data_IF_432873790541
#
_entry.id   IF_432873790541
#
_cell.length_a   1.000
_cell.length_b   1.000
_cell.length_c   1.000
_cell.angle_alpha   90.00
_cell.angle_beta   90.00
_cell.angle_gamma   90.00
#
_symmetry.space_group_name_H-M   'P 1'
#
loop_
_entity.id
_entity.type
_entity.pdbx_description
1 polymer ?
#
# COMPACT_ATOMS: atom_id res chain seq x y z
N UNK A 1 26.60 51.59 -25.89
CA UNK A 1 27.53 51.11 -24.73
C UNK A 1 27.42 51.00 -23.16
N UNK A 2 26.65 51.86 -23.05
CA UNK A 2 25.97 52.06 -21.41
C UNK A 2 25.35 50.06 -21.04
N UNK A 3 24.66 50.08 -22.24
CA UNK A 3 23.47 48.78 -21.55
C UNK A 3 24.09 47.65 -21.54
N UNK A 4 25.31 47.47 -22.36
CA UNK A 4 26.55 46.15 -22.60
C UNK A 4 27.14 46.40 -20.91
N UNK A 5 27.43 47.28 -20.70
CA UNK A 5 28.36 47.39 -19.30
C UNK A 5 27.15 47.28 -18.11
N UNK A 6 26.37 47.30 -18.21
CA UNK A 6 24.82 47.28 -16.80
C UNK A 6 25.07 46.15 -16.84
N UNK A 7 24.55 44.96 -18.13
CA UNK A 7 24.41 43.86 -17.78
C UNK A 7 26.08 42.73 -17.37
N UNK A 8 26.67 43.12 -17.91
CA UNK A 8 27.93 42.47 -17.26
C UNK A 8 28.23 42.44 -15.89
N UNK A 9 28.24 43.93 -15.39
CA UNK A 9 28.12 44.25 -14.06
C UNK A 9 27.11 43.23 -12.94
N UNK A 10 25.82 43.27 -13.56
CA UNK A 10 24.96 42.52 -13.52
C UNK A 10 25.41 40.55 -13.05
N UNK A 11 25.99 40.06 -14.09
CA UNK A 11 26.79 38.90 -14.23
C UNK A 11 27.19 38.83 -13.54
N UNK A 12 28.32 39.69 -12.77
CA UNK A 12 29.61 39.59 -12.20
C UNK A 12 29.11 39.78 -11.07
N UNK A 13 28.26 40.21 -10.60
CA UNK A 13 27.62 40.59 -8.84
C UNK A 13 26.87 39.10 -9.09
N UNK A 14 25.83 38.74 -9.67
CA UNK A 14 25.67 37.65 -9.19
C UNK A 14 26.34 35.87 -9.31
N UNK A 15 27.24 35.98 -9.99
CA UNK A 15 28.13 35.01 -10.12
C UNK A 15 29.30 35.05 -8.72
N UNK A 16 29.85 35.94 -8.20
CA UNK A 16 30.04 36.46 -7.06
C UNK A 16 29.33 35.90 -5.62
N UNK A 17 27.95 36.40 -6.37
CA UNK A 17 27.41 36.11 -4.59
C UNK A 17 26.90 34.36 -4.42
N UNK A 18 26.90 34.03 -5.68
CA UNK A 18 26.47 32.52 -5.97
C UNK A 18 27.68 31.80 -5.05
N UNK A 19 29.30 32.09 -5.92
CA UNK A 19 30.55 31.74 -5.31
C UNK A 19 30.71 32.33 -3.65
N UNK A 20 30.55 33.00 -3.11
CA UNK A 20 30.38 33.24 -1.53
C UNK A 20 29.28 32.90 -0.59
N UNK A 21 27.84 31.91 -1.43
CA UNK A 21 26.87 31.37 -0.65
C UNK A 21 27.63 29.72 -0.86
N UNK A 22 28.26 29.26 -1.84
CA UNK A 22 28.86 28.04 -2.23
C UNK A 22 29.88 27.80 -1.13
N UNK A 23 30.73 29.38 -0.87
CA UNK A 23 31.63 29.03 -0.07
C UNK A 23 31.57 29.08 1.34
N UNK A 24 30.56 30.22 1.79
CA UNK A 24 29.80 30.01 3.18
C UNK A 24 29.04 28.48 3.45
N UNK A 25 28.69 27.88 2.05
CA UNK A 25 27.92 26.61 2.64
C UNK A 25 28.91 25.37 2.77
N UNK A 26 30.69 26.01 2.20
CA UNK A 26 31.32 25.06 2.24
C UNK A 26 32.19 25.04 3.28
N UNK A 27 32.69 26.04 4.13
CA UNK A 27 32.88 26.51 4.99
C UNK A 27 32.07 26.17 6.79
N UNK A 28 30.93 26.28 6.27
CA UNK A 28 30.16 25.95 7.82
C UNK A 28 30.23 24.57 7.28
N UNK A 29 31.27 23.83 7.95
CA UNK A 29 31.21 22.31 7.88
C UNK A 29 30.60 22.14 9.39
N UNK A 30 29.37 21.86 9.16
CA UNK A 30 28.07 21.83 9.80
C UNK A 30 27.85 20.39 9.37
N UNK A 31 28.46 19.08 9.79
CA UNK A 31 28.21 18.04 9.61
C UNK A 31 26.45 18.32 10.49
N UNK A 32 25.82 18.25 9.51
CA UNK A 32 24.08 18.31 10.31
C UNK A 32 24.21 16.77 10.38
N UNK A 33 23.94 16.50 11.74
CA UNK A 33 23.58 15.24 12.48
C UNK A 33 22.47 14.08 11.30
N UNK A 34 22.82 12.85 10.71
CA UNK A 34 22.57 12.35 9.57
C UNK A 34 20.69 12.54 10.29
N UNK A 35 19.73 12.58 9.31
CA UNK A 35 18.37 12.69 9.64
C UNK A 35 17.91 11.36 9.98
N UNK A 36 17.32 11.44 11.38
CA UNK A 36 16.90 9.51 12.35
C UNK A 36 15.45 9.44 11.95
N UNK A 37 15.37 8.48 11.42
CA UNK A 37 13.46 8.21 11.35
C UNK A 37 13.26 7.10 11.68
N UNK A 38 12.20 7.17 12.94
CA UNK A 38 11.54 5.54 13.43
C UNK A 38 10.38 5.28 12.77
N UNK A 39 10.27 3.80 12.03
CA UNK A 39 9.44 4.03 11.39
C UNK A 39 8.61 2.48 12.54
N UNK A 40 7.20 2.58 13.13
CA UNK A 40 6.11 2.28 13.15
C UNK A 40 5.27 1.38 13.10
N UNK A 41 5.05 -0.02 12.95
CA UNK A 41 4.17 -0.67 12.86
C UNK A 41 4.05 -2.30 11.73
N UNK A 42 3.56 -2.63 10.87
CA UNK A 42 3.83 -3.84 10.69
C UNK A 42 2.63 -4.74 10.84
N UNK A 43 2.86 -6.02 10.42
CA UNK A 43 2.23 -7.00 10.50
C UNK A 43 1.91 -7.60 9.28
N UNK A 44 1.36 -6.58 8.41
CA UNK A 44 0.96 -7.33 6.82
C UNK A 44 1.71 -6.72 5.51
N UNK A 45 1.73 -7.16 4.64
CA UNK A 45 2.56 -6.79 3.57
C UNK A 45 2.06 -5.30 3.10
N UNK A 46 0.78 -5.26 3.48
CA UNK A 46 0.15 -4.04 2.75
C UNK A 46 0.80 -3.02 3.63
N UNK A 47 0.96 -2.99 4.83
CA UNK A 47 2.03 -1.95 5.53
C UNK A 47 3.47 -1.94 5.38
N UNK A 48 4.06 -2.80 5.53
CA UNK A 48 5.71 -3.12 5.07
C UNK A 48 6.44 -2.91 4.02
N UNK A 49 5.62 -3.55 3.07
CA UNK A 49 6.24 -2.89 1.87
C UNK A 49 6.11 -1.37 1.36
N UNK A 50 4.82 -0.61 1.49
CA UNK A 50 4.70 0.60 1.63
C UNK A 50 6.14 1.21 1.95
N UNK A 51 6.21 1.06 3.71
CA UNK A 51 7.40 1.49 4.49
C UNK A 51 8.68 1.22 4.37
N UNK A 52 9.00 0.07 3.47
CA UNK A 52 10.20 0.06 3.17
C UNK A 52 10.91 0.82 1.74
N UNK A 53 9.63 0.84 1.15
CA UNK A 53 9.77 1.80 0.13
C UNK A 53 10.46 3.02 0.27
N UNK A 54 9.26 4.10 1.10
CA UNK A 54 9.68 5.19 1.67
C UNK A 54 11.19 4.93 2.46
N UNK A 55 11.69 4.18 3.00
CA UNK A 55 12.77 3.76 4.00
C UNK A 55 13.62 4.01 3.18
N UNK A 56 13.80 3.24 1.77
CA UNK A 56 15.29 3.76 0.88
C UNK A 56 14.57 4.99 0.12
N UNK A 57 13.82 5.53 -0.38
CA UNK A 57 13.82 6.84 -0.42
C UNK A 57 14.49 7.81 0.20
N UNK A 58 14.47 7.61 1.57
CA UNK A 58 14.94 8.42 3.15
C UNK A 58 16.06 8.10 3.12
N UNK A 59 16.69 6.66 2.44
CA UNK A 59 18.27 6.92 3.13
C UNK A 59 18.95 7.37 1.37
N UNK A 60 18.24 7.45 -0.07
CA UNK A 60 18.81 7.56 -0.87
C UNK A 60 18.53 8.98 -1.26
N UNK A 61 17.82 9.57 -1.18
CA UNK A 61 17.62 11.54 -1.06
C UNK A 61 18.19 12.09 0.12
N UNK A 62 17.87 11.74 1.55
CA UNK A 62 18.03 12.44 2.67
C UNK A 62 19.29 12.27 3.45
N UNK A 63 19.91 10.34 2.95
CA UNK A 63 20.87 10.05 3.67
C UNK A 63 20.57 9.51 5.11
N UNK A 64 19.32 9.07 5.23
CA UNK A 64 18.39 8.55 6.63
C UNK A 64 19.05 7.45 7.29
N UNK A 65 19.68 7.55 8.49
CA UNK A 65 18.91 6.39 9.52
C UNK A 65 17.89 6.22 9.71
N UNK A 66 17.67 5.22 9.13
CA UNK A 66 15.93 4.35 9.50
C UNK A 66 15.83 3.06 10.75
N UNK A 67 14.93 3.48 11.63
CA UNK A 67 14.98 2.45 12.53
C UNK A 67 13.53 1.62 12.47
N UNK A 68 13.38 0.51 12.37
CA UNK A 68 12.07 0.17 12.23
C UNK A 68 11.55 -0.88 14.00
N UNK A 69 10.20 -0.52 14.01
CA UNK A 69 10.11 -1.15 14.74
C UNK A 69 8.49 -1.81 14.57
N UNK A 70 8.46 -2.98 15.59
CA UNK A 70 7.45 -3.95 14.89
C UNK A 70 7.08 -4.74 15.73
N UNK A 71 6.65 -6.34 15.22
CA UNK A 71 5.97 -7.23 16.54
C UNK A 71 6.92 -8.60 16.18
N UNK A 72 7.15 -8.97 16.92
CA UNK A 72 7.82 -10.81 16.82
C UNK A 72 6.53 -11.47 15.55
N UNK A 73 5.35 -11.28 15.56
CA UNK A 73 4.29 -12.20 14.60
C UNK A 73 4.52 -12.05 13.41
N UNK A 74 4.75 -10.69 12.42
CA UNK A 74 4.28 -10.21 11.62
C UNK A 74 5.51 -10.11 10.33
N UNK A 75 5.20 -9.95 9.11
CA UNK A 75 5.89 -10.21 8.44
C UNK A 75 7.37 -9.60 8.45
N UNK A 76 7.14 -8.40 9.36
CA UNK A 76 8.39 -7.54 9.61
C UNK A 76 9.77 -7.88 9.99
N UNK A 77 9.50 -8.96 10.76
CA UNK A 77 10.54 -9.98 11.02
C UNK A 77 11.61 -10.80 10.19
N UNK A 78 10.89 -10.63 9.14
CA UNK A 78 12.23 -11.39 7.98
C UNK A 78 12.55 -10.05 6.33
N UNK A 79 11.44 -9.54 6.38
CA UNK A 79 11.21 -8.44 5.99
C UNK A 79 12.54 -7.31 5.33
N UNK A 80 12.34 -6.36 6.67
CA UNK A 80 12.66 -5.99 7.55
C UNK A 80 14.51 -5.85 7.09
N UNK A 81 14.67 -6.96 8.15
CA UNK A 81 15.91 -7.34 7.91
C UNK A 81 16.98 -7.85 6.33
N UNK A 82 15.84 -8.33 5.69
CA UNK A 82 16.19 -8.91 4.38
C UNK A 82 16.66 -7.69 3.38
N UNK A 83 16.14 -6.51 3.70
CA UNK A 83 15.65 -5.08 2.87
C UNK A 83 17.12 -4.53 3.39
N UNK A 84 17.99 -5.07 4.75
CA UNK A 84 19.08 -4.28 4.76
C UNK A 84 18.60 -3.22 6.25
N UNK A 85 17.36 -3.48 7.03
CA UNK A 85 17.35 -2.14 7.90
C UNK A 85 17.27 -2.83 9.43
N UNK A 86 17.45 -2.41 10.47
CA UNK A 86 17.85 -2.93 11.80
C UNK A 86 16.20 -2.63 12.19
N UNK A 87 15.60 -3.65 12.97
CA UNK A 87 14.17 -3.60 12.99
C UNK A 87 14.75 -4.14 14.90
N UNK A 88 13.45 -3.46 15.46
CA UNK A 88 13.74 -3.62 17.02
C UNK A 88 11.99 -4.15 17.30
N UNK A 89 11.79 -5.04 18.10
CA UNK A 89 10.44 -5.73 18.42
C UNK A 89 9.93 -5.65 19.87
N UNK A 90 9.00 -5.23 19.67
CA UNK A 90 8.17 -5.10 21.31
C UNK A 90 6.70 -5.82 21.16
N UNK A 91 6.51 -6.36 22.23
CA UNK A 91 5.33 -6.94 22.62
C UNK A 91 4.03 -6.35 22.81
N UNK A 92 3.36 -7.03 21.90
CA UNK A 92 1.78 -5.90 21.55
C UNK A 92 0.81 -7.02 21.23
N UNK A 93 -0.33 -7.15 21.70
CA UNK A 93 -1.44 -7.93 21.32
C UNK A 93 -2.52 -7.20 20.57
N UNK A 94 -3.27 -7.82 20.04
CA UNK A 94 -4.26 -7.79 18.72
C UNK A 94 -5.72 -7.07 20.00
N UNK A 95 -6.38 -6.04 19.74
CA UNK A 95 -6.96 -5.48 20.52
C UNK A 95 -8.73 -5.91 20.06
N UNK A 96 -8.34 -6.41 18.75
CA UNK A 96 -9.79 -6.20 17.63
C UNK A 96 -9.50 -7.65 17.52
N UNK A 97 -11.04 -8.71 16.94
CA UNK A 97 -11.01 -9.44 16.86
C UNK A 97 -11.07 -10.76 18.10
N UNK A 98 -10.68 -10.13 18.52
CA UNK A 98 -10.34 -11.35 19.85
C UNK A 98 -11.51 -11.38 21.23
N UNK A 99 -11.03 -12.77 22.07
CA UNK A 99 -11.54 -13.04 22.89
C UNK A 99 -11.52 -11.70 24.15
N UNK A 100 -12.27 -11.74 25.16
CA UNK A 100 -12.43 -10.68 26.19
C UNK A 100 -11.21 -10.51 26.98
N UNK A 101 -11.12 -11.71 27.53
CA UNK A 101 -9.58 -12.26 27.78
C UNK A 101 -8.51 -11.71 27.23
N UNK A 102 -7.99 -11.85 25.89
CA UNK A 102 -6.95 -11.45 24.94
C UNK A 102 -6.92 -10.03 24.84
N UNK A 103 -8.32 -9.07 24.72
CA UNK A 103 -8.51 -7.40 25.22
C UNK A 103 -7.92 -7.40 26.41
N UNK A 104 -8.66 -8.15 27.52
CA UNK A 104 -7.82 -7.38 28.82
C UNK A 104 -5.89 -7.94 28.56
N UNK A 105 -5.88 -8.77 28.30
CA UNK A 105 -4.19 -9.50 28.45
C UNK A 105 -3.51 -8.26 27.75
N UNK A 106 -3.76 -7.99 26.49
CA UNK A 106 -3.22 -7.11 25.53
C UNK A 106 -3.25 -5.20 26.09
N UNK A 107 -4.48 -5.13 26.73
CA UNK A 107 -4.63 -3.80 27.51
C UNK A 107 -3.52 -3.89 28.60
N UNK A 108 -3.47 -4.86 29.35
CA UNK A 108 -2.21 -5.04 30.36
C UNK A 108 -0.71 -4.72 30.09
N UNK A 109 -0.92 -5.18 28.36
CA UNK A 109 1.03 -5.10 28.29
C UNK A 109 0.92 -3.80 27.75
N UNK A 110 -0.28 -2.92 27.05
CA UNK A 110 0.50 -1.97 26.48
C UNK A 110 1.14 -1.13 27.19
N UNK A 111 0.77 -0.59 28.66
CA UNK A 111 2.35 0.21 29.45
C UNK A 111 3.38 -0.36 29.46
N UNK A 112 3.98 -1.67 29.25
CA UNK A 112 4.87 -2.50 28.83
C UNK A 112 5.55 -1.75 27.21
N UNK A 113 4.73 -2.22 26.51
CA UNK A 113 5.22 -1.81 25.18
C UNK A 113 5.57 -0.56 24.91
N UNK A 114 4.30 0.83 25.96
CA UNK A 114 4.94 1.98 25.70
C UNK A 114 6.04 2.44 26.18
N UNK A 115 6.79 1.46 27.36
CA UNK A 115 7.91 1.82 28.15
C UNK A 115 9.06 1.30 27.05
N UNK A 116 8.41 0.48 26.43
CA UNK A 116 10.14 0.06 25.23
C UNK A 116 10.15 0.50 23.91
N UNK A 117 8.45 0.82 23.67
CA UNK A 117 9.15 2.00 22.92
C UNK A 117 9.57 3.77 22.83
N UNK A 118 9.16 3.99 24.03
CA UNK A 118 10.38 5.08 25.04
C UNK A 118 11.18 4.82 25.02
N UNK A 119 11.83 3.75 25.68
CA UNK A 119 13.20 3.27 25.88
C UNK A 119 13.90 3.27 24.52
N UNK A 120 13.58 2.89 23.40
CA UNK A 120 13.51 3.00 21.68
C UNK A 120 13.90 4.25 21.28
N UNK A 121 13.11 5.11 21.69
CA UNK A 121 12.78 6.28 20.81
C UNK A 121 14.57 7.22 22.04
N UNK A 122 14.14 6.71 22.86
CA UNK A 122 15.36 7.93 23.78
C UNK A 122 16.92 7.39 23.32
N UNK A 123 17.34 6.43 23.13
CA UNK A 123 18.15 5.53 22.43
C UNK A 123 18.74 5.82 21.10
N UNK A 124 17.78 5.95 20.16
CA UNK A 124 18.42 6.31 19.05
C UNK A 124 18.00 7.44 18.42
N UNK A 125 16.96 8.42 19.40
CA UNK A 125 16.77 9.28 19.52
C UNK A 125 16.25 10.19 17.65
N UNK A 126 15.36 9.62 17.49
CA UNK A 126 14.85 10.02 15.99
C UNK A 126 14.15 11.39 15.95
N UNK A 127 14.61 12.54 14.64
CA UNK A 127 14.54 13.43 14.16
C UNK A 127 12.86 13.89 14.24
N UNK A 128 12.00 12.76 13.48
CA UNK A 128 10.80 12.10 13.15
C UNK A 128 10.65 10.78 13.10
N UNK A 129 9.45 10.51 13.82
CA UNK A 129 8.56 8.85 13.96
C UNK A 129 7.08 9.14 12.75
N UNK A 130 7.33 7.53 12.04
CA UNK A 130 6.26 7.69 10.80
C UNK A 130 5.42 6.75 11.74
N UNK A 131 4.13 6.35 11.67
CA UNK A 131 3.20 5.38 11.95
C UNK A 131 2.65 4.73 10.46
N UNK A 132 2.96 3.62 10.22
CA UNK A 132 2.72 3.26 9.38
C UNK A 132 1.04 1.59 9.76
N UNK A 133 0.23 2.08 10.55
CA UNK A 133 -0.55 0.80 10.62
C UNK A 133 0.15 -0.13 11.30
N UNK A 134 -0.68 -0.93 11.92
CA UNK A 134 -0.62 -2.60 12.70
C UNK A 134 -0.55 -2.07 13.89
N UNK A 135 -0.12 -3.29 14.58
CA UNK A 135 -0.06 -2.92 16.23
C UNK A 135 0.58 -2.37 16.97
N UNK A 136 2.63 -2.09 16.49
CA UNK A 136 3.09 -1.58 17.08
C UNK A 136 3.09 -0.42 16.71
N UNK A 137 2.53 -0.11 15.66
CA UNK A 137 1.86 1.61 15.57
C UNK A 137 1.27 2.24 16.63
N UNK A 138 0.37 1.97 17.13
CA UNK A 138 -0.11 2.85 18.44
C UNK A 138 1.29 2.94 19.57
N UNK A 139 1.27 1.81 19.93
CA UNK A 139 2.41 1.72 21.41
C UNK A 139 3.56 2.89 20.42
N UNK A 140 3.96 2.95 19.52
CA UNK A 140 5.39 3.58 18.94
C UNK A 140 5.09 5.10 18.67
N UNK A 141 3.89 5.50 18.38
CA UNK A 141 3.27 6.87 17.71
C UNK A 141 2.79 7.48 19.22
N UNK A 142 2.17 6.32 20.09
CA UNK A 142 1.78 7.17 21.55
C UNK A 142 3.12 7.81 22.55
N UNK A 143 4.59 7.19 22.40
CA UNK A 143 5.34 7.27 23.02
C UNK A 143 6.39 8.40 22.10
N UNK A 144 5.95 8.52 21.04
CA UNK A 144 6.77 9.62 20.50
C UNK A 144 6.34 11.09 20.77
N UNK A 145 4.61 10.76 20.87
CA UNK A 145 3.65 11.87 21.00
C UNK A 145 4.23 12.34 22.53
N UNK A 146 4.45 11.73 23.47
CA UNK A 146 4.25 11.78 25.15
C UNK A 146 5.69 12.55 24.86
N UNK A 147 6.37 12.12 23.97
CA UNK A 147 8.10 12.79 23.85
C UNK A 147 7.72 13.73 23.39
N UNK A 148 7.42 14.56 23.12
CA UNK A 148 6.55 15.49 22.24
C UNK A 148 7.94 15.39 20.68
N UNK A 149 7.89 14.04 19.95
CA UNK A 149 8.77 14.26 18.93
C UNK A 149 8.13 14.28 17.46
N UNK A 150 8.24 14.72 16.61
CA UNK A 150 7.71 15.08 15.40
C UNK A 150 7.25 13.33 14.65
N UNK A 151 6.00 13.54 14.75
CA UNK A 151 4.77 12.53 14.31
C UNK A 151 4.20 12.86 12.82
N UNK A 152 4.60 11.47 12.11
CA UNK A 152 3.61 11.25 10.80
C UNK A 152 2.97 10.41 10.74
N UNK A 153 1.51 10.15 10.48
CA UNK A 153 0.91 9.09 10.50
C UNK A 153 0.94 8.89 8.91
N UNK A 154 0.84 7.56 8.44
CA UNK A 154 0.52 6.86 7.13
C UNK A 154 -0.82 5.91 7.02
N UNK A 155 -1.80 6.20 6.25
CA UNK A 155 -2.91 5.47 6.24
C UNK A 155 -3.18 5.52 4.54
N UNK A 156 -2.98 3.84 4.35
CA UNK A 156 -3.22 3.11 3.09
C UNK A 156 -4.97 3.36 2.24
N UNK A 157 -5.44 2.95 3.62
CA UNK A 157 -7.24 2.97 3.64
C UNK A 157 -8.02 4.27 3.57
N UNK A 158 -9.05 3.97 2.77
CA UNK A 158 -10.48 5.12 2.46
C UNK A 158 -11.10 5.12 4.00
N UNK A 159 -11.10 4.10 4.83
CA UNK A 159 -11.29 4.08 6.23
C UNK A 159 -10.33 3.95 7.18
N UNK A 160 -9.37 4.57 7.84
CA UNK A 160 -8.50 4.69 8.54
C UNK A 160 -8.94 3.72 9.53
N UNK A 161 -7.61 2.75 9.91
CA UNK A 161 -7.43 1.93 11.13
C UNK A 161 -7.53 2.65 12.40
N UNK A 162 -8.08 1.80 13.37
CA UNK A 162 -8.27 2.35 15.03
C UNK A 162 -7.04 3.17 15.78
N UNK A 163 -5.99 2.65 15.28
CA UNK A 163 -4.93 3.33 15.47
C UNK A 163 -4.74 4.72 15.31
N UNK A 164 -4.62 4.51 14.27
CA UNK A 164 -4.42 5.82 13.34
C UNK A 164 -5.92 6.65 13.53
N UNK A 165 -6.95 6.53 13.98
CA UNK A 165 -8.26 7.27 13.90
C UNK A 165 -7.93 8.20 15.41
N UNK A 166 -7.59 7.37 16.01
CA UNK A 166 -7.03 7.82 17.88
C UNK A 166 -6.15 9.15 17.59
N UNK A 167 -4.68 8.67 17.15
CA UNK A 167 -3.53 9.78 16.89
C UNK A 167 -4.08 10.43 15.56
N UNK A 168 -4.77 10.56 15.11
CA UNK A 168 -4.82 11.69 13.59
C UNK A 168 -4.95 12.82 13.64
N UNK A 169 -5.98 13.53 14.92
CA UNK A 169 -5.58 14.99 15.27
C UNK A 169 -4.59 15.44 16.05
N UNK A 170 -3.85 14.42 16.36
CA UNK A 170 -2.51 14.79 17.58
C UNK A 170 -1.08 14.74 16.87
N UNK A 171 -0.99 13.85 15.25
CA UNK A 171 -0.04 14.26 14.81
C UNK A 171 -0.06 15.51 14.12
N UNK A 172 1.35 15.59 13.52
CA UNK A 172 1.80 17.04 13.31
C UNK A 172 1.21 16.92 11.54
N UNK A 173 1.26 15.67 11.03
CA UNK A 173 1.05 15.16 9.48
C UNK A 173 0.50 14.21 9.74
N UNK A 174 -0.13 13.83 7.96
CA UNK A 174 -0.60 13.05 7.65
C UNK A 174 -0.26 12.80 6.08
N UNK A 175 -0.13 11.51 5.94
CA UNK A 175 -0.20 11.00 4.17
C UNK A 175 -1.20 9.93 4.30
N UNK A 176 -1.74 10.46 3.19
CA UNK A 176 -3.28 9.42 2.90
C UNK A 176 -3.23 8.81 1.30
N UNK A 177 -3.96 8.02 1.16
CA UNK A 177 -4.13 7.28 -0.26
C UNK A 177 -5.23 7.82 -0.66
N UNK A 178 -6.31 7.96 0.17
CA UNK A 178 -7.49 8.23 -0.48
C UNK A 178 -8.16 9.76 0.34
N UNK A 179 -8.12 10.78 -0.44
CA UNK A 179 -9.26 11.75 0.13
C UNK A 179 -9.62 12.04 1.50
N UNK A 180 -10.85 10.85 1.09
CA UNK A 180 -11.89 10.72 2.04
C UNK A 180 -11.37 10.16 3.18
N UNK A 181 -10.01 9.82 3.60
CA UNK A 181 -9.25 9.65 4.96
C UNK A 181 -8.47 11.03 5.55
N UNK A 182 -8.46 12.01 5.13
CA UNK A 182 -8.22 13.17 5.41
C UNK A 182 -8.72 13.69 6.13
N UNK A 183 -10.06 13.74 6.11
CA UNK A 183 -11.06 14.43 7.34
C UNK A 183 -10.17 14.02 8.93
N UNK A 184 -9.94 12.89 8.94
CA UNK A 184 -9.51 11.93 10.12
C UNK A 184 -8.00 12.55 11.09
N UNK A 185 -7.08 13.49 9.84
CA UNK A 185 -6.17 13.62 10.31
C UNK A 185 -5.99 15.13 10.72
N UNK A 186 -4.79 15.56 11.10
CA UNK A 186 -3.79 16.77 11.20
C UNK A 186 -3.15 17.19 9.97
N UNK A 187 -3.27 17.84 9.21
CA UNK A 187 -2.56 18.04 7.64
C UNK A 187 -2.07 17.10 7.17
N UNK A 188 -3.24 16.54 6.31
CA UNK A 188 -2.97 15.38 5.29
C UNK A 188 -3.08 15.62 4.12
N UNK A 189 -2.09 14.90 3.45
CA UNK A 189 -1.34 15.35 2.30
C UNK A 189 -1.63 13.72 1.44
N UNK A 190 -2.68 13.57 -0.05
CA UNK A 190 -3.04 12.94 -0.20
C UNK A 190 -1.30 12.50 -1.21
N UNK A 191 -0.85 11.51 -1.09
CA UNK A 191 0.71 11.23 -1.40
C UNK A 191 0.19 9.92 -2.26
N UNK A 192 -1.08 8.62 -2.28
CA UNK A 192 -0.96 7.14 -2.65
C UNK A 192 -0.48 6.82 -1.78
N UNK A 193 -0.46 5.17 -1.96
CA UNK A 193 0.68 4.57 -1.34
C UNK A 193 1.56 4.27 -2.39
N UNK A 194 2.93 4.08 -1.74
CA UNK A 194 3.96 3.33 -2.42
C UNK A 194 4.32 1.75 -3.40
N UNK A 195 4.32 1.98 -4.64
CA UNK A 195 3.65 0.74 -5.25
C UNK A 195 5.14 0.31 -6.04
N UNK A 196 5.52 -0.99 -6.19
CA UNK A 196 6.71 -0.75 -6.87
C UNK A 196 7.37 -0.85 -8.83
N UNK A 197 7.65 -0.01 -9.09
CA UNK A 197 8.22 0.67 -10.39
C UNK A 197 7.53 -0.39 -11.54
N UNK A 198 7.52 -1.39 -11.39
CA UNK A 198 7.26 -2.57 -12.33
C UNK A 198 6.34 -2.34 -12.41
N UNK A 199 5.22 -1.81 -12.23
CA UNK A 199 3.60 -2.15 -12.12
C UNK A 199 3.26 -0.77 -13.02
N UNK A 200 4.06 0.41 -12.71
CA UNK A 200 3.94 1.45 -13.83
C UNK A 200 4.47 1.39 -15.22
N UNK A 201 5.61 0.03 -15.39
CA UNK A 201 6.05 -0.47 -16.68
C UNK A 201 4.93 -1.04 -17.41
N UNK A 202 3.78 -1.34 -16.26
CA UNK A 202 3.26 -2.33 -17.19
C UNK A 202 2.28 -2.10 -18.33
N UNK A 203 2.48 -2.78 -19.72
CA UNK A 203 1.46 -2.46 -20.83
C UNK A 203 0.06 -2.28 -20.87
N UNK A 204 -0.42 -1.69 -22.01
CA UNK A 204 -1.63 -1.59 -22.12
C UNK A 204 -2.58 -2.74 -22.39
N UNK A 205 -4.10 -2.36 -22.14
CA UNK A 205 -4.48 -4.28 -21.96
C UNK A 205 -4.36 -4.96 -23.47
N UNK A 206 -4.25 -6.25 -23.24
CA UNK A 206 -3.91 -7.04 -24.57
C UNK A 206 -5.41 -7.28 -24.75
N UNK A 207 -5.28 -7.67 -26.30
CA UNK A 207 -6.36 -7.97 -27.16
C UNK A 207 -6.83 -9.22 -26.71
N UNK A 208 -6.53 -10.45 -26.25
CA UNK A 208 -6.91 -11.74 -26.05
C UNK A 208 -7.37 -11.35 -24.31
N UNK A 209 -8.57 -11.86 -24.53
CA UNK A 209 -9.05 -11.95 -23.38
C UNK A 209 -8.77 -12.67 -22.08
N UNK A 210 -8.26 -11.97 -20.99
CA UNK A 210 -7.70 -12.99 -19.65
C UNK A 210 -7.68 -12.72 -18.24
N UNK A 211 -8.18 -13.85 -17.34
CA UNK A 211 -8.58 -12.79 -16.78
C UNK A 211 -8.10 -13.17 -15.12
N UNK A 212 -7.46 -12.51 -14.57
CA UNK A 212 -6.70 -12.64 -13.61
C UNK A 212 -7.07 -13.07 -12.15
N UNK A 213 -7.67 -13.97 -11.29
CA UNK A 213 -7.97 -13.67 -10.29
C UNK A 213 -6.94 -14.21 -8.73
N UNK A 214 -6.97 -13.06 -7.63
CA UNK A 214 -6.43 -13.47 -6.95
C UNK A 214 -7.21 -12.86 -5.44
N UNK A 215 -6.94 -13.67 -4.17
CA UNK A 215 -7.37 -12.84 -3.01
C UNK A 215 -6.21 -12.11 -2.07
N UNK A 216 -5.55 -12.54 -2.44
CA UNK A 216 -4.08 -12.32 -1.32
C UNK A 216 -3.04 -13.27 -1.57
N UNK A 217 -2.03 -12.97 -0.82
CA UNK A 217 -0.97 -14.62 -0.27
C UNK A 217 -1.34 -15.94 -0.23
N UNK A 218 -2.71 -15.85 0.59
CA UNK A 218 -3.67 -17.29 1.07
C UNK A 218 -4.64 -17.38 0.19
N UNK A 219 -4.98 -16.92 -0.83
CA UNK A 219 -5.95 -16.90 -1.69
C UNK A 219 -7.61 -16.55 -1.32
N UNK A 220 -8.67 -16.74 -1.25
CA UNK A 220 -9.89 -16.04 -1.31
C UNK A 220 -10.57 -17.77 -1.51
N UNK A 221 -11.31 -18.39 -0.08
CA UNK A 221 -12.00 -19.66 -0.26
C UNK A 221 -13.26 -19.50 -0.97
N UNK A 222 -13.87 -17.73 -0.81
CA UNK A 222 -14.89 -17.92 -1.71
C UNK A 222 -14.73 -17.98 -3.08
N UNK A 223 -13.63 -17.35 -3.45
CA UNK A 223 -13.31 -17.38 -5.08
C UNK A 223 -12.92 -18.96 -5.55
N UNK A 224 -12.22 -19.72 -4.37
CA UNK A 224 -12.08 -20.76 -5.18
C UNK A 224 -13.08 -21.73 -5.06
N UNK A 225 -14.43 -21.06 -4.48
CA UNK A 225 -15.56 -22.43 -4.51
C UNK A 225 -16.63 -22.00 -5.66
N UNK A 226 -16.65 -20.42 -5.84
CA UNK A 226 -17.41 -20.12 -6.21
C UNK A 226 -16.81 -19.80 -8.19
N UNK A 227 -15.78 -19.27 -8.54
CA UNK A 227 -15.13 -19.77 -9.60
C UNK A 227 -15.60 -20.61 -10.66
N UNK A 228 -14.58 -21.82 -10.13
CA UNK A 228 -15.11 -23.34 -10.51
C UNK A 228 -16.45 -23.66 -11.17
N UNK A 229 -17.66 -23.28 -10.65
CA UNK A 229 -18.75 -23.71 -10.64
C UNK A 229 -19.35 -22.64 -12.38
N UNK A 230 -18.62 -21.18 -12.50
CA UNK A 230 -19.47 -21.08 -13.31
C UNK A 230 -18.00 -20.72 -14.50
N UNK A 231 -17.20 -21.69 -14.42
CA UNK A 231 -15.84 -21.45 -15.66
C UNK A 231 -16.51 -22.20 -16.77
N UNK A 232 -17.10 -22.78 -16.93
CA UNK A 232 -17.49 -23.41 -18.40
C UNK A 232 -18.46 -22.44 -18.82
N UNK A 233 -19.29 -21.89 -18.50
CA UNK A 233 -20.21 -20.72 -19.17
C UNK A 233 -19.65 -19.82 -19.53
N UNK A 234 -18.82 -19.14 -18.45
CA UNK A 234 -17.79 -17.82 -18.61
C UNK A 234 -16.79 -18.39 -19.95
N UNK A 235 -16.57 -19.14 -20.20
CA UNK A 235 -15.33 -19.51 -21.47
C UNK A 235 -16.51 -20.20 -22.50
N UNK A 236 -16.96 -20.43 -22.35
CA UNK A 236 -18.21 -20.55 -23.64
C UNK A 236 -19.27 -18.90 -23.41
N UNK A 237 -19.06 -18.33 -23.25
CA UNK A 237 -19.88 -17.01 -23.66
C UNK A 237 -18.70 -15.91 -24.23
N UNK A 238 -17.51 -15.94 -23.19
CA UNK A 238 -16.08 -15.49 -24.21
C UNK A 238 -15.68 -16.15 -24.84
N UNK A 239 -15.22 -16.03 -26.05
CA UNK A 239 -14.47 -16.68 -26.94
C UNK A 239 -12.51 -16.15 -26.76
N UNK A 240 -11.60 -17.03 -26.62
CA UNK A 240 -10.97 -16.51 -26.34
C UNK A 240 -9.86 -16.52 -25.00
N UNK A 241 -10.92 -16.73 -24.27
CA UNK A 241 -11.03 -16.21 -22.73
C UNK A 241 -9.76 -17.02 -22.00
N UNK A 242 -9.02 -16.90 -21.74
CA UNK A 242 -8.21 -17.46 -20.16
C UNK A 242 -8.66 -17.09 -18.86
N UNK A 243 -7.94 -18.09 -17.96
CA UNK A 243 -8.34 -18.04 -16.54
C UNK A 243 -7.14 -17.92 -15.70
N UNK A 244 -6.28 -17.03 -15.14
CA UNK A 244 -5.18 -17.45 -14.41
C UNK A 244 -5.79 -17.53 -12.36
N UNK A 245 -5.94 -18.62 -11.93
CA UNK A 245 -6.50 -18.39 -10.50
C UNK A 245 -5.67 -19.00 -9.01
N UNK A 246 -5.28 -17.89 -8.51
CA UNK A 246 -4.56 -17.88 -7.52
C UNK A 246 -4.99 -18.36 -6.43
N UNK A 247 -4.90 -19.70 -5.94
CA UNK A 247 -6.25 -20.47 -4.82
C UNK A 247 -5.53 -20.25 -3.60
N UNK A 248 -4.29 -20.13 -3.18
CA UNK A 248 -3.04 -20.09 -1.66
C UNK A 248 -2.92 -21.47 -1.72
N UNK A 249 -2.19 -21.83 -1.35
CA UNK A 249 -1.19 -23.28 -0.88
C UNK A 249 -2.24 -23.90 -0.53
N UNK A 250 -3.21 -23.54 0.62
CA UNK A 250 -4.41 -24.79 1.45
C UNK A 250 -5.12 -24.98 0.53
N UNK A 251 -5.77 -23.85 -0.85
CA UNK A 251 -6.95 -24.14 -1.62
C UNK A 251 -6.24 -24.79 -2.92
N UNK A 252 -5.45 -24.76 -3.72
CA UNK A 252 -4.84 -25.18 -4.92
C UNK A 252 -5.17 -26.38 -5.43
N UNK A 253 -4.82 -27.51 -4.51
CA UNK A 253 -5.63 -29.00 -4.98
C UNK A 253 -7.05 -29.17 -5.25
N UNK A 254 -7.65 -28.28 -3.99
CA UNK A 254 -9.59 -28.74 -4.04
C UNK A 254 -9.73 -27.51 -5.43
N UNK A 255 -9.58 -26.36 -5.75
CA UNK A 255 -9.62 -25.70 -6.46
C UNK A 255 -9.20 -26.30 -8.02
N UNK A 256 -8.39 -26.79 -8.20
CA UNK A 256 -8.05 -27.49 -9.60
C UNK A 256 -8.77 -28.55 -9.82
N UNK A 257 -9.31 -29.53 -8.91
CA UNK A 257 -10.44 -30.55 -8.91
C UNK A 257 -11.59 -30.18 -9.26
N UNK A 258 -11.64 -28.95 -8.35
CA UNK A 258 -13.10 -28.18 -8.88
C UNK A 258 -13.36 -27.94 -10.23
N UNK A 259 -12.63 -27.19 -11.08
CA UNK A 259 -12.33 -26.46 -12.33
C UNK A 259 -12.23 -27.85 -13.28
N UNK A 260 -11.25 -28.94 -12.88
CA UNK A 260 -11.56 -30.24 -13.94
C UNK A 260 -12.96 -30.89 -13.80
N UNK A 261 -13.73 -30.71 -12.67
CA UNK A 261 -15.08 -31.55 -12.58
C UNK A 261 -15.93 -30.95 -13.11
N UNK A 262 -16.09 -29.07 -13.56
CA UNK A 262 -16.82 -28.35 -13.75
C UNK A 262 -17.37 -28.31 -15.89
N UNK A 263 -16.36 -29.37 -16.12
CA UNK A 263 -16.47 -29.37 -17.68
C UNK A 263 -16.13 -28.43 -18.52
N UNK A 264 -15.19 -27.48 -17.92
CA UNK A 264 -14.29 -26.25 -18.52
C UNK A 264 -13.02 -27.09 -19.37
N UNK A 265 -12.69 -26.01 -20.09
CA UNK A 265 -11.90 -25.97 -21.08
C UNK A 265 -10.21 -26.24 -20.33
N UNK A 266 -9.86 -27.52 -20.33
CA UNK A 266 -8.86 -27.57 -19.35
C UNK A 266 -7.16 -26.22 -19.79
N UNK A 267 -7.35 -26.58 -21.14
CA UNK A 267 -6.58 -25.66 -21.56
C UNK A 267 -6.61 -24.03 -21.68
N UNK A 268 -7.85 -23.56 -21.24
CA UNK A 268 -7.95 -22.25 -21.26
C UNK A 268 -7.50 -21.55 -19.46
N UNK A 269 -7.64 -22.74 -18.54
CA UNK A 269 -7.27 -22.23 -17.37
C UNK A 269 -6.50 -22.69 -16.77
N UNK A 270 -6.46 -21.97 -15.54
CA UNK A 270 -4.74 -22.42 -14.51
C UNK A 270 -4.90 -22.11 -13.04
N UNK A 271 -4.99 -22.81 -12.27
CA UNK A 271 -4.87 -22.29 -10.97
C UNK A 271 -3.43 -23.12 -10.34
N UNK A 272 -3.03 -21.67 -9.20
CA UNK A 272 -1.95 -21.75 -9.28
C UNK A 272 -1.56 -21.46 -7.49
N UNK A 273 -0.90 -22.18 -6.29
CA UNK A 273 -0.92 -22.06 -5.08
C UNK A 273 0.21 -20.41 -5.02
N UNK A 274 0.81 -19.40 -5.93
CA UNK A 274 1.20 -18.20 -5.31
C UNK A 274 1.29 -17.93 -6.98
N UNK A 275 1.75 -16.45 -6.82
CA UNK A 275 2.16 -16.00 -8.27
C UNK A 275 3.15 -14.78 -7.36
N UNK A 276 4.50 -15.30 -7.83
CA UNK A 276 5.77 -14.49 -7.31
C UNK A 276 5.60 -12.96 -8.06
N UNK A 277 5.64 -13.21 -9.83
CA UNK A 277 6.10 -11.94 -10.55
C UNK A 277 4.40 -11.45 -10.86
N UNK A 278 3.89 -10.45 -10.02
CA UNK A 278 2.30 -9.73 -10.56
C UNK A 278 2.58 -9.00 -11.25
N UNK A 279 3.64 -7.45 -11.87
CA UNK A 279 3.75 -7.38 -12.68
C UNK A 279 3.56 -7.83 -13.62
N UNK A 280 4.03 -9.08 -13.96
CA UNK A 280 4.05 -9.93 -15.59
C UNK A 280 2.63 -10.48 -15.51
N UNK A 281 2.09 -10.74 -14.57
CA UNK A 281 0.50 -11.22 -14.80
C UNK A 281 -0.17 -9.81 -14.84
N UNK A 282 -0.59 -9.11 -14.75
CA UNK A 282 -0.71 -7.75 -14.52
C UNK A 282 -1.12 -7.46 -16.45
N UNK A 283 0.32 -7.91 -16.91
CA UNK A 283 0.71 -6.97 -18.08
C UNK A 283 -0.40 -8.08 -19.05
N UNK A 284 -0.51 -9.17 -18.22
CA UNK A 284 -1.51 -10.21 -19.32
C UNK A 284 -2.79 -10.36 -19.16
N UNK A 285 -3.41 -9.43 -17.99
CA UNK A 285 -5.09 -9.55 -17.69
C UNK A 285 -5.51 -8.12 -18.33
N UNK A 286 -6.62 -8.27 -19.03
CA UNK A 286 -7.36 -7.69 -19.45
C UNK A 286 -8.43 -7.36 -18.37
N UNK A 287 -8.76 -7.93 -17.45
CA UNK A 287 -9.85 -7.87 -15.94
C UNK A 287 -9.24 -8.70 -14.91
N UNK A 288 -9.17 -7.77 -13.98
CA UNK A 288 -8.54 -8.41 -12.51
C UNK A 288 -10.13 -8.71 -11.67
N UNK A 289 -10.00 -9.93 -11.10
CA UNK A 289 -10.85 -9.50 -10.03
C UNK A 289 -10.11 -10.16 -8.72
N UNK A 290 -10.44 -9.64 -7.32
CA UNK A 290 -9.41 -9.56 -7.00
C UNK A 290 -10.28 -8.87 -5.34
N UNK A 291 -9.36 -9.30 -4.08
CA UNK A 291 -9.67 -8.52 -2.93
C UNK A 291 -9.58 -6.73 -3.00
N UNK A 292 -9.89 -5.84 -2.11
CA UNK A 292 -9.92 -4.17 -1.99
C UNK A 292 -9.08 -3.89 -1.31
N UNK A 293 -7.46 -4.93 -0.89
CA UNK A 293 -6.78 -4.02 -0.26
C UNK A 293 -5.78 -3.26 -0.48
N UNK A 294 -5.53 -2.20 0.13
CA UNK A 294 -5.00 -0.79 0.31
C UNK A 294 -3.78 -1.12 -1.26
N UNK A 295 -2.76 -1.74 -0.91
CA UNK A 295 -2.18 -2.52 -1.85
C UNK A 295 -2.32 -2.92 -3.20
N UNK A 296 -3.38 -3.67 -3.35
CA UNK A 296 -3.79 -4.38 -4.44
C UNK A 296 -4.26 -2.57 -5.33
N UNK A 297 -5.34 -2.21 -4.29
CA UNK A 297 -5.88 -1.22 -5.39
C UNK A 297 -4.92 0.00 -5.89
N UNK A 298 -3.96 0.05 -5.32
CA UNK A 298 -2.51 1.07 -5.77
C UNK A 298 -1.90 0.50 -6.86
N UNK A 299 -1.93 -0.92 -6.74
CA UNK A 299 -1.08 -1.84 -8.00
C UNK A 299 -1.90 -1.74 -8.53
N UNK A 300 -3.26 -1.76 -8.80
CA UNK A 300 -4.18 -1.86 -10.30
C UNK A 300 -4.40 -0.80 -10.77
N UNK A 301 -4.33 0.33 -10.06
CA UNK A 301 -4.03 1.55 -10.40
C UNK A 301 -2.73 2.05 -11.28
N UNK A 302 -2.13 1.74 -10.66
CA UNK A 302 -0.30 1.69 -11.36
C UNK A 302 0.10 0.87 -12.51
N UNK A 303 -1.02 -0.19 -12.74
CA UNK A 303 -0.87 -0.43 -13.77
C UNK A 303 -2.24 -0.64 -14.50
N UNK A 304 -2.56 0.14 -14.48
CA UNK A 304 -3.85 0.70 -15.37
C UNK A 304 -4.79 -0.21 -15.51
N UNK A 305 -5.20 -1.34 -14.49
CA UNK A 305 -6.31 -2.26 -14.58
C UNK A 305 -7.17 -2.44 -14.28
N UNK A 306 -8.40 -2.78 -15.20
CA UNK A 306 -9.50 -2.81 -14.95
C UNK A 306 -9.98 -3.45 -13.83
N UNK A 307 -11.12 -3.83 -12.90
CA UNK A 307 -10.88 -4.86 -11.91
C UNK A 307 -12.61 -5.04 -11.58
N UNK A 308 -12.70 -6.16 -10.84
CA UNK A 308 -14.03 -6.46 -10.38
C UNK A 308 -13.52 -6.83 -8.97
N UNK A 309 -13.82 -5.91 -7.83
CA UNK A 309 -13.51 -5.95 -6.31
C UNK A 309 -14.68 -6.89 -5.89
N UNK A 310 -13.93 -7.21 -4.99
CA UNK A 310 -15.14 -8.32 -4.08
C UNK A 310 -14.09 -7.95 -2.69
N UNK A 311 -14.38 -7.12 -2.32
CA UNK A 311 -14.25 -6.99 -0.56
C UNK A 311 -14.52 -7.99 0.14
N UNK A 312 -13.18 -8.29 1.13
CA UNK A 312 -13.44 -8.81 1.91
C UNK A 312 -14.27 -8.65 3.91
N UNK A 313 -15.51 -9.53 3.46
CA UNK A 313 -16.91 -8.97 4.67
C UNK A 313 -16.02 -8.88 5.99
N UNK A 314 -15.26 -9.71 6.40
CA UNK A 314 -14.41 -9.72 7.72
C UNK A 314 -13.52 -8.32 7.96
N UNK A 315 -13.12 -8.02 6.67
CA UNK A 315 -12.03 -6.74 6.88
C UNK A 315 -12.43 -6.07 7.94
N UNK A 316 -11.49 -5.35 8.79
CA UNK A 316 -11.41 -4.27 10.25
C UNK A 316 -12.45 -3.50 9.66
N UNK A 317 -12.84 -2.65 10.11
CA UNK A 317 -13.23 -1.64 10.10
C UNK A 317 -14.23 -1.25 8.37
N UNK A 318 -14.45 -2.12 8.05
CA UNK A 318 -15.16 -2.09 6.79
C UNK A 318 -13.98 -1.48 5.47
N UNK A 319 -12.94 -1.60 5.70
CA UNK A 319 -11.97 -0.53 4.99
C UNK A 319 -12.08 -1.19 3.49
N UNK A 320 -11.91 -2.65 3.34
CA UNK A 320 -11.88 -2.94 1.72
C UNK A 320 -12.86 -2.61 0.99
N UNK A 321 -14.37 -2.42 1.39
CA UNK A 321 -15.57 -1.98 0.97
C UNK A 321 -15.50 -0.22 0.49
N UNK A 322 -14.75 0.49 1.41
CA UNK A 322 -14.52 1.67 1.31
C UNK A 322 -13.32 2.16 0.05
N UNK A 323 -12.24 1.23 0.40
CA UNK A 323 -11.14 1.03 -0.77
C UNK A 323 -12.04 0.74 -2.24
N UNK A 324 -12.32 -0.14 -2.42
CA UNK A 324 -13.62 -0.38 -3.55
C UNK A 324 -14.30 0.67 -4.13
N UNK A 325 -15.39 1.21 -3.22
CA UNK A 325 -16.05 2.26 -3.27
C UNK A 325 -14.99 3.77 -3.99
N UNK A 326 -14.23 3.81 -3.81
CA UNK A 326 -12.67 4.78 -3.91
C UNK A 326 -13.16 4.47 -5.67
N UNK A 327 -12.52 3.29 -6.09
CA UNK A 327 -12.16 2.82 -7.36
C UNK A 327 -12.87 2.76 -8.29
N UNK A 328 -14.63 2.53 -7.82
CA UNK A 328 -15.94 2.47 -8.29
C UNK A 328 -15.95 3.90 -8.73
N UNK A 329 -15.88 5.05 -7.72
CA UNK A 329 -16.13 6.13 -8.02
C UNK A 329 -15.19 7.13 -9.39
N UNK A 330 -14.02 6.16 -8.79
CA UNK A 330 -13.11 6.93 -9.93
C UNK A 330 -13.35 6.25 -11.27
N UNK A 331 -14.00 5.00 -11.96
CA UNK A 331 -14.73 4.39 -12.73
C UNK A 331 -13.75 3.27 -13.14
N UNK A 332 -12.73 2.94 -12.31
CA UNK A 332 -11.61 1.73 -12.91
C UNK A 332 -12.10 0.85 -12.22
N UNK A 333 -12.88 0.37 -11.27
CA UNK A 333 -14.08 -1.15 -11.13
C UNK A 333 -14.90 -0.97 -10.93
N UNK A 334 -15.67 -2.24 -10.73
CA UNK A 334 -16.81 -2.33 -10.31
C UNK A 334 -16.79 -3.63 -8.81
N UNK A 335 -17.55 -3.45 -8.32
CA UNK A 335 -17.92 -3.52 -7.16
C UNK A 335 -19.31 -4.81 -7.30
N UNK A 336 -18.60 -6.55 -6.37
CA UNK A 336 -19.70 -7.13 -5.77
C UNK A 336 -19.43 -7.86 -4.15
N UNK A 337 -20.47 -7.63 -3.47
CA UNK A 337 -20.58 -7.91 -2.42
C UNK A 337 -19.83 -9.64 -2.02
N UNK A 338 -19.72 -10.17 -1.14
CA UNK A 338 -19.43 -11.52 -0.68
C UNK A 338 -20.82 -12.10 -0.71
N UNK A 339 -21.85 -11.82 -0.57
CA UNK A 339 -22.93 -11.61 -0.34
C UNK A 339 -23.88 -11.92 -1.95
N UNK A 340 -23.72 -10.97 -2.76
CA UNK A 340 -23.99 -11.59 -4.15
C UNK A 340 -23.23 -12.50 -4.76
N UNK A 341 -22.06 -13.39 -4.31
CA UNK A 341 -21.56 -14.13 -4.99
C UNK A 341 -22.01 -15.89 -4.18
N UNK A 342 -23.02 -15.87 -3.20
CA UNK A 342 -23.93 -16.46 -2.86
C UNK A 342 -24.89 -17.36 -4.19
N UNK A 343 -25.08 -16.40 -4.75
CA UNK A 343 -25.51 -17.12 -6.57
C UNK A 343 -24.34 -16.57 -7.58
N UNK A 344 -23.59 -17.74 -7.65
CA UNK A 344 -22.60 -17.71 -8.78
C UNK A 344 -22.96 -17.42 -10.21
N UNK A 345 -24.46 -17.05 -10.51
CA UNK A 345 -25.01 -16.42 -11.92
C UNK A 345 -25.13 -15.11 -12.18
N UNK A 346 -25.00 -14.11 -10.40
CA UNK A 346 -24.26 -13.06 -10.67
C UNK A 346 -23.01 -12.39 -11.19
N UNK A 347 -22.24 -13.58 -10.21
CA UNK A 347 -20.45 -13.25 -10.50
C UNK A 347 -20.62 -13.88 -12.26
N UNK A 348 -20.88 -14.41 -12.60
CA UNK A 348 -20.94 -14.94 -14.13
C UNK A 348 -21.52 -13.50 -14.98
N UNK A 349 -22.63 -13.43 -15.27
CA UNK A 349 -22.80 -12.12 -15.61
C UNK A 349 -22.59 -11.18 -15.45
N UNK A 350 -21.53 -10.59 -14.40
CA UNK A 350 -20.56 -9.37 -14.25
C UNK A 350 -19.14 -9.63 -15.20
N UNK A 351 -18.75 -10.93 -15.04
CA UNK A 351 -17.98 -10.84 -16.05
C UNK A 351 -18.04 -11.20 -17.21
N UNK A 352 -19.27 -11.95 -17.50
CA UNK A 352 -19.07 -11.69 -19.26
C UNK A 352 -19.48 -10.33 -19.70
N UNK A 353 -20.17 -9.76 -19.11
CA UNK A 353 -20.76 -8.22 -19.78
C UNK A 353 -19.09 -7.61 -19.04
N UNK A 354 -18.51 -7.40 -18.49
CA UNK A 354 -17.13 -6.76 -18.62
C UNK A 354 -16.28 -7.33 -19.76
N UNK A 355 -15.86 -8.82 -19.98
CA UNK A 355 -15.24 -8.93 -20.85
C UNK A 355 -15.56 -9.12 -22.07
N UNK A 356 -16.86 -9.26 -22.67
CA UNK A 356 -17.45 -8.93 -23.45
C UNK A 356 -17.48 -7.23 -24.00
N UNK A 357 -16.92 -6.25 -23.29
CA UNK A 357 -16.81 -5.19 -23.81
C UNK A 357 -15.58 -4.22 -23.32
N UNK A 358 -14.58 -4.80 -24.81
CA UNK A 358 -12.96 -4.16 -24.23
C UNK A 358 -13.32 -2.25 -24.47
N UNK A 359 -14.25 -1.92 -25.20
CA UNK A 359 -14.32 -0.13 -25.05
C UNK A 359 -14.64 0.40 -23.38
N UNK A 360 -15.19 -0.46 -22.57
CA UNK A 360 -15.93 -0.07 -21.19
C UNK A 360 -14.33 -0.43 -20.40
N UNK A 361 -13.67 -1.98 -20.95
CA UNK A 361 -12.48 -1.87 -19.71
C UNK A 361 -10.96 -1.15 -20.68
N UNK A 362 -11.26 -0.96 -22.00
CA UNK A 362 -10.50 0.38 -21.92
C UNK A 362 -10.72 1.99 -21.09
N UNK A 363 -11.19 1.77 -21.11
CA UNK A 363 -12.04 2.99 -20.09
C UNK A 363 -11.95 3.10 -18.91
N UNK A 364 -12.28 2.09 -18.28
CA UNK A 364 -11.84 1.33 -17.21
C UNK A 364 -10.21 1.98 -16.70
N UNK A 365 -9.42 1.17 -17.78
CA UNK A 365 -8.08 1.32 -17.24
C UNK A 365 -7.65 3.01 -16.98
N UNK A 366 -7.97 3.27 -18.37
CA UNK A 366 -7.42 4.64 -18.24
C UNK A 366 -7.99 5.56 -16.68
N UNK A 367 -9.17 5.02 -16.61
CA UNK A 367 -9.51 5.66 -15.49
C UNK A 367 -8.52 5.15 -13.91
N UNK A 368 -8.12 4.38 -14.17
CA UNK A 368 -7.44 3.50 -13.15
C UNK A 368 -6.32 4.50 -13.16
N UNK A 369 -5.71 4.29 -14.33
CA UNK A 369 -3.97 5.36 -14.29
C UNK A 369 -4.64 6.44 -13.50
N UNK A 370 -6.02 7.25 -13.71
CA UNK A 370 -5.43 8.57 -12.92
C UNK A 370 -5.69 8.69 -11.31
N UNK A 371 -5.73 6.96 -10.65
CA UNK A 371 -5.81 6.81 -9.20
C UNK A 371 -3.87 6.22 -9.00
N UNK A 372 -2.76 6.78 -10.13
CA UNK A 372 -2.01 5.86 -9.93
C UNK A 372 -1.41 7.33 -9.47
N UNK A 373 0.40 6.75 -7.99
CA UNK A 373 0.72 7.75 -7.65
C UNK A 373 2.52 7.08 -8.21
N UNK A 374 2.94 7.65 -8.78
CA UNK A 374 4.18 7.33 -8.75
C UNK A 374 5.65 7.77 -8.15
N UNK A 375 5.16 8.99 -7.94
CA UNK A 375 6.19 9.11 -6.83
C UNK A 375 5.22 9.47 -5.37
N UNK A 376 4.62 8.37 -4.68
CA UNK A 376 4.51 8.32 -3.63
C UNK A 376 5.29 7.94 -2.53
N UNK A 377 6.35 7.12 -3.31
CA UNK A 377 7.60 7.04 -1.91
C UNK A 377 8.34 7.93 -1.58
N UNK A 378 8.85 9.18 -2.59
CA UNK A 378 9.50 10.51 -2.93
C UNK A 378 8.64 11.12 -1.67
N UNK A 379 7.32 11.94 -2.00
CA UNK A 379 6.53 13.01 -1.23
C UNK A 379 7.01 12.69 0.21
N UNK A 380 6.42 11.33 0.45
CA UNK A 380 6.90 10.47 1.75
C UNK A 380 7.65 11.40 2.37
N UNK A 381 8.83 10.29 1.94
CA UNK A 381 10.18 10.51 2.75
C UNK A 381 9.89 12.53 2.73
N UNK A 382 9.95 12.86 1.25
CA UNK A 382 10.11 14.41 1.68
C UNK A 382 9.36 15.25 2.80
N UNK A 383 7.72 14.95 2.59
CA UNK A 383 7.59 15.02 3.90
C UNK A 383 7.32 14.70 5.80
N UNK A 384 8.41 13.58 5.52
CA UNK A 384 9.28 13.33 6.89
C UNK A 384 10.23 14.08 7.12
N UNK A 385 11.18 14.57 5.97
CA UNK A 385 12.30 14.85 6.49
C UNK A 385 11.70 17.10 6.19
N UNK A 386 10.81 17.06 6.21
CA UNK A 386 10.63 18.72 6.08
C UNK A 386 9.76 18.73 7.72
N UNK A 387 9.76 17.75 8.34
CA UNK A 387 8.98 17.57 9.65
C UNK A 387 10.09 18.03 10.63
N UNK A 388 11.38 17.55 10.54
CA UNK A 388 12.74 17.66 10.86
C UNK A 388 12.99 19.31 11.43
N UNK A 389 12.65 19.30 12.87
CA UNK A 389 13.28 21.09 13.20
C UNK A 389 14.66 20.69 12.97
N UNK A 390 14.90 21.75 11.66
CA UNK A 390 17.18 22.59 12.01
C UNK A 390 16.89 23.76 13.45
N UNK A 391 17.00 22.58 14.58
CA UNK A 391 17.66 23.79 15.46
C UNK A 391 18.71 24.79 15.32
#
# INVERSE_FOLDING_TARGET
MLQAVVVAAAKVGAATASARIEQRLSSEGTSLAPLRVLIAGGGTGGHIFPALAVARELVARHKAEVLFVGTARGIETRLVPEAGFPLKLIEVGPLKNVSLMTRLRTAMDLPRSLFACRRILRDFKPGVVLGIGGYASGPGMAAALLLRLPTMAFEPNAMPGFANRVIGKRVQAAVVNFPAAARWFRNPVVTGVPVRPEFFDVPPLPDTPHLLIFGGSQGARLFNTTLPKIAKALLDAVPGLTILHQAGMRGVETTQAAYAASGADKSRWRVEPFLNDMPSHFAKATLVMSRSGASTVAELAAAGRPSLLVPFAAAADDHQSRNAEEMVRAGAAVMLRETDLARPENLQSQLTELLRDPARLNKMAADACTQAHPEAAERIADRLASLVRID
#
